data_IF_776817049574
#
_entry.id   IF_776817049574
#
_cell.length_a   1.000
_cell.length_b   1.000
_cell.length_c   1.000
_cell.angle_alpha   90.00
_cell.angle_beta   90.00
_cell.angle_gamma   90.00
#
_symmetry.space_group_name_H-M   'P 1'
#
loop_
_entity.id
_entity.type
_entity.pdbx_description
1 polymer ?
#
# COMPACT_ATOMS: atom_id res chain seq x y z
N UNK A 1 24.71 -25.24 25.19
CA UNK A 1 23.94 -25.25 23.83
C UNK A 1 22.66 -26.12 23.85
N UNK A 2 22.03 -25.46 23.86
CA UNK A 2 20.48 -25.62 23.63
C UNK A 2 20.15 -26.78 22.59
N UNK A 3 20.02 -28.33 22.65
CA UNK A 3 19.44 -29.31 21.65
C UNK A 3 17.97 -29.11 21.65
N UNK A 4 17.66 -28.02 21.04
CA UNK A 4 15.81 -28.23 20.74
C UNK A 4 15.67 -29.53 20.04
N UNK A 5 15.59 -30.41 20.47
CA UNK A 5 15.22 -31.74 19.50
C UNK A 5 13.97 -31.64 18.94
N UNK A 6 13.45 -30.44 18.09
CA UNK A 6 11.78 -30.14 17.18
C UNK A 6 11.23 -31.33 17.09
N UNK A 7 10.27 -31.45 17.79
CA UNK A 7 9.23 -33.00 17.53
C UNK A 7 8.84 -33.11 15.70
N UNK A 8 8.89 -34.08 15.15
CA UNK A 8 8.69 -34.34 13.80
C UNK A 8 7.57 -33.43 13.26
N UNK A 9 6.07 -33.88 14.13
CA UNK A 9 5.34 -32.81 13.86
C UNK A 9 5.31 -31.35 13.86
N UNK A 10 5.77 -30.88 14.86
CA UNK A 10 6.38 -29.67 14.94
C UNK A 10 6.80 -29.01 13.53
N UNK A 11 7.62 -30.12 12.99
CA UNK A 11 8.57 -29.35 11.79
C UNK A 11 7.51 -29.51 10.48
N UNK A 12 6.77 -30.38 10.68
CA UNK A 12 6.02 -30.97 9.82
C UNK A 12 4.31 -29.31 9.34
N UNK A 13 4.44 -29.38 10.73
CA UNK A 13 3.71 -27.90 10.78
C UNK A 13 3.95 -26.41 10.40
N UNK A 14 5.51 -26.32 10.36
CA UNK A 14 6.44 -24.62 10.33
C UNK A 14 6.34 -25.47 8.89
N UNK A 15 6.74 -26.72 7.92
CA UNK A 15 6.85 -26.64 6.95
C UNK A 15 5.73 -26.44 6.19
N UNK A 16 4.52 -26.73 6.30
CA UNK A 16 3.19 -26.38 5.90
C UNK A 16 2.55 -24.83 5.93
N UNK A 17 2.90 -24.32 6.70
CA UNK A 17 2.81 -22.84 6.69
C UNK A 17 4.20 -22.55 6.08
N UNK A 18 5.37 -22.55 6.00
CA UNK A 18 5.98 -22.28 5.02
C UNK A 18 5.63 -22.34 3.94
N UNK A 19 5.08 -23.29 3.11
CA UNK A 19 4.62 -23.55 1.58
C UNK A 19 3.52 -22.80 1.62
N UNK A 20 2.34 -22.66 2.69
CA UNK A 20 1.42 -21.70 2.74
C UNK A 20 1.68 -19.87 1.93
N UNK A 21 2.61 -20.15 2.87
CA UNK A 21 3.35 -18.03 2.95
C UNK A 21 3.68 -18.05 1.65
N UNK A 22 4.65 -19.11 1.49
CA UNK A 22 5.55 -18.36 0.41
C UNK A 22 4.83 -18.62 -1.29
N UNK A 23 4.23 -19.82 -0.80
CA UNK A 23 4.03 -20.36 -1.80
C UNK A 23 2.29 -20.00 -2.88
N UNK A 24 1.72 -19.51 -1.83
CA UNK A 24 0.26 -18.92 -2.29
C UNK A 24 -0.11 -17.39 -2.04
N UNK A 25 0.45 -17.24 -0.31
CA UNK A 25 0.08 -16.02 -0.02
C UNK A 25 0.92 -14.91 -0.64
N UNK A 26 2.12 -14.98 -0.25
CA UNK A 26 3.49 -14.01 -1.24
C UNK A 26 2.67 -13.97 -2.96
N UNK A 27 2.84 -14.92 -3.21
CA UNK A 27 2.56 -14.40 -4.43
C UNK A 27 1.14 -13.89 -4.83
N UNK A 28 0.30 -14.10 -4.47
CA UNK A 28 -1.46 -13.19 -4.77
C UNK A 28 -0.61 -11.82 -4.06
N UNK A 29 -0.19 -11.52 -2.96
CA UNK A 29 0.08 -10.32 -2.71
C UNK A 29 1.02 -9.35 -3.48
N UNK A 30 2.41 -9.89 -4.21
CA UNK A 30 2.85 -9.17 -5.32
C UNK A 30 1.94 -9.26 -6.47
N UNK A 31 1.11 -10.33 -7.23
CA UNK A 31 0.04 -10.06 -7.74
C UNK A 31 -0.75 -8.73 -7.65
N UNK A 32 -1.16 -8.78 -6.45
CA UNK A 32 -1.74 -7.18 -6.49
C UNK A 32 -1.35 -5.79 -6.18
N UNK A 33 -0.11 -6.02 -5.78
CA UNK A 33 0.53 -5.12 -6.06
C UNK A 33 1.04 -4.58 -7.34
N UNK A 34 1.45 -5.47 -8.05
CA UNK A 34 1.91 -4.98 -9.74
C UNK A 34 -0.05 -4.80 -10.28
N UNK A 35 -0.68 -5.24 -10.15
CA UNK A 35 -1.97 -4.76 -10.85
C UNK A 35 -2.22 -3.64 -9.77
N UNK A 36 -1.92 -3.02 -8.66
CA UNK A 36 -2.33 -1.95 -8.11
C UNK A 36 -1.51 -0.74 -8.79
N UNK A 37 -0.38 -0.97 -8.84
CA UNK A 37 0.78 0.44 -9.20
C UNK A 37 0.58 0.03 -10.84
N UNK A 38 0.10 -0.62 -11.66
CA UNK A 38 0.29 -0.66 -13.03
C UNK A 38 -1.32 -0.02 -13.19
N UNK A 39 -2.57 -0.44 -12.51
CA UNK A 39 -3.50 0.95 -12.01
C UNK A 39 -3.13 2.37 -12.17
N UNK A 40 -1.90 2.64 -11.32
CA UNK A 40 -1.96 4.06 -10.43
C UNK A 40 -1.15 4.38 -12.14
N UNK A 41 -0.56 4.04 -12.60
CA UNK A 41 0.48 4.62 -13.93
C UNK A 41 -0.53 4.63 -15.12
N UNK A 42 -1.78 3.58 -15.40
CA UNK A 42 -2.10 4.34 -16.58
C UNK A 42 -3.36 4.86 -16.29
N UNK A 43 -3.96 5.19 -15.16
CA UNK A 43 -4.96 5.94 -14.60
C UNK A 43 -4.15 7.45 -14.57
N UNK A 44 -2.95 7.69 -14.16
CA UNK A 44 -2.20 8.94 -13.96
C UNK A 44 -1.92 9.27 -15.43
N UNK A 45 -1.71 8.58 -16.03
CA UNK A 45 -1.07 9.10 -17.95
C UNK A 45 -2.06 9.29 -18.56
N UNK A 46 -3.95 8.63 -18.52
CA UNK A 46 -5.34 8.95 -18.88
C UNK A 46 -5.10 10.49 -18.27
N UNK A 47 -5.59 10.69 -17.13
CA UNK A 47 -5.33 11.71 -16.54
C UNK A 47 -4.51 13.30 -17.39
N UNK A 48 -3.20 12.77 -17.21
CA UNK A 48 -2.19 13.56 -17.61
C UNK A 48 -2.52 13.86 -19.25
N UNK A 49 -3.22 13.69 -19.89
CA UNK A 49 -3.44 13.65 -21.22
C UNK A 49 -4.70 14.65 -21.43
N UNK A 50 -5.54 14.69 -20.50
CA UNK A 50 -6.55 15.73 -20.71
C UNK A 50 -6.10 17.16 -20.43
N UNK A 51 -6.71 18.16 -20.88
CA UNK A 51 -6.09 19.89 -20.69
C UNK A 51 -6.42 20.66 -19.35
N UNK A 52 -5.88 21.07 -18.87
CA UNK A 52 -5.54 21.77 -17.69
C UNK A 52 -7.17 22.29 -17.77
N UNK A 53 -7.86 21.89 -16.76
CA UNK A 53 -9.05 22.19 -16.37
C UNK A 53 -9.44 21.92 -14.95
N UNK A 54 -10.23 22.82 -14.01
CA UNK A 54 -10.80 22.53 -12.69
C UNK A 54 -11.32 21.16 -12.34
N UNK A 55 -11.89 20.60 -13.29
CA UNK A 55 -12.26 19.24 -13.55
C UNK A 55 -11.02 18.20 -13.27
N UNK A 56 -10.19 18.44 -14.11
CA UNK A 56 -8.93 17.75 -14.48
C UNK A 56 -8.00 17.34 -12.90
N UNK A 57 -7.88 18.89 -12.02
CA UNK A 57 -7.76 18.72 -10.96
C UNK A 57 -8.39 17.92 -9.87
N UNK A 58 -9.86 17.97 -10.07
CA UNK A 58 -10.30 17.37 -9.35
C UNK A 58 -10.38 15.77 -9.54
N UNK A 59 -10.48 15.27 -10.42
CA UNK A 59 -10.32 14.14 -10.86
C UNK A 59 -9.00 13.49 -10.28
N UNK A 60 -7.99 14.22 -10.77
CA UNK A 60 -6.52 14.18 -10.55
C UNK A 60 -6.50 13.65 -9.31
N UNK A 61 -7.08 14.34 -7.86
CA UNK A 61 -7.15 14.37 -6.80
C UNK A 61 -7.60 12.87 -5.75
N UNK A 62 -8.89 12.69 -7.04
CA UNK A 62 -9.37 11.41 -6.76
C UNK A 62 -9.28 10.34 -7.45
N UNK A 63 -8.36 10.15 -8.27
CA UNK A 63 -7.94 9.24 -8.68
C UNK A 63 -6.42 8.73 -8.23
N UNK A 64 -5.89 9.42 -7.66
CA UNK A 64 -4.09 9.49 -6.72
C UNK A 64 -4.78 8.75 -5.42
N UNK A 65 -5.95 9.07 -4.78
CA UNK A 65 -6.51 9.42 -3.83
C UNK A 65 -6.67 7.85 -3.78
N UNK A 66 -7.65 7.06 -4.75
CA UNK A 66 -8.22 5.89 -4.91
C UNK A 66 -6.96 5.05 -5.21
N UNK A 67 -5.93 5.54 -5.96
CA UNK A 67 -4.46 4.58 -6.20
C UNK A 67 -4.22 4.34 -4.99
N UNK A 68 -3.82 5.28 -4.54
CA UNK A 68 -2.98 5.35 -3.29
C UNK A 68 -3.59 4.07 -2.42
N UNK A 69 -4.81 4.71 -1.85
CA UNK A 69 -5.55 3.25 -1.41
C UNK A 69 -5.20 2.14 -1.48
N UNK A 70 -5.61 1.94 -2.85
CA UNK A 70 -5.32 0.47 -3.89
C UNK A 70 -3.91 -0.03 -3.68
N UNK A 71 -2.89 0.75 -3.57
CA UNK A 71 -1.75 0.04 -3.08
C UNK A 71 -1.55 -0.27 -1.78
N UNK A 72 -1.59 0.77 -0.60
CA UNK A 72 -2.13 0.74 0.82
C UNK A 72 -2.29 -1.04 1.12
N UNK A 73 -3.79 -0.82 0.55
CA UNK A 73 -4.50 -2.39 0.71
C UNK A 73 -3.45 -3.59 0.40
N UNK A 74 -3.00 -3.80 -1.06
CA UNK A 74 -2.03 -4.57 -1.36
C UNK A 74 -0.66 -4.90 -0.72
N UNK A 75 -0.38 -4.11 -0.04
CA UNK A 75 1.07 -3.93 0.95
C UNK A 75 0.23 -4.02 2.60
N UNK A 76 -0.99 -4.48 2.94
CA UNK A 76 -1.78 -4.67 4.08
C UNK A 76 -0.68 -3.91 4.77
N UNK A 77 -0.85 -1.99 4.18
CA UNK A 77 -1.16 -1.04 5.26
C UNK A 77 -2.10 -0.98 6.29
N UNK A 78 -1.65 -0.69 7.54
CA UNK A 78 -3.14 -0.50 8.65
C UNK A 78 -2.15 0.98 9.01
N UNK A 79 -2.81 1.97 8.56
CA UNK A 79 -2.81 3.07 8.98
C UNK A 79 -3.32 3.77 10.10
N UNK A 80 -2.86 4.09 11.15
CA UNK A 80 -3.78 4.50 12.21
C UNK A 80 -3.17 6.07 12.60
N UNK A 81 -4.14 6.76 12.10
CA UNK A 81 -4.19 8.14 12.13
C UNK A 81 -4.48 8.94 13.44
N UNK A 82 -3.81 9.20 14.84
CA UNK A 82 -3.62 9.95 15.65
C UNK A 82 -4.16 11.62 15.83
N UNK A 83 -4.90 12.17 16.35
CA UNK A 83 -4.83 13.53 17.05
C UNK A 83 -5.22 14.73 15.62
N UNK A 84 -6.86 14.01 15.15
CA UNK A 84 -7.44 14.68 14.27
C UNK A 84 -8.00 16.11 14.03
N UNK A 85 -7.36 16.90 15.03
CA UNK A 85 -7.93 18.20 15.09
C UNK A 85 -7.10 18.68 14.48
N UNK A 86 -5.69 18.29 14.36
CA UNK A 86 -4.32 18.92 13.72
C UNK A 86 -4.47 18.26 12.20
N UNK A 87 -5.41 18.03 11.70
CA UNK A 87 -5.68 17.47 10.41
C UNK A 87 -5.64 19.30 9.52
N UNK A 88 -4.54 19.59 8.45
CA UNK A 88 -4.50 20.44 7.75
C UNK A 88 -5.74 20.62 6.45
N UNK A 89 -6.21 21.68 7.03
CA UNK A 89 -7.25 22.10 6.15
C UNK A 89 -6.51 22.73 4.69
N UNK A 90 -5.62 23.74 5.52
CA UNK A 90 -5.20 24.45 3.82
C UNK A 90 -3.68 24.08 4.30
N UNK A 91 -2.43 24.36 3.13
CA UNK A 91 -1.12 24.77 3.32
C UNK A 91 -0.22 22.96 2.94
N UNK A 92 1.13 23.02 3.13
CA UNK A 92 2.24 21.97 3.19
C UNK A 92 2.21 21.55 4.57
N UNK A 93 2.06 19.91 4.24
CA UNK A 93 2.32 19.23 5.39
C UNK A 93 3.69 18.21 5.23
N UNK A 94 4.54 18.15 6.62
CA UNK A 94 5.98 17.64 6.28
C UNK A 94 6.02 16.36 7.21
N UNK A 95 6.57 15.47 6.82
CA UNK A 95 7.40 14.11 7.50
C UNK A 95 8.76 14.21 7.74
N UNK A 96 9.34 13.70 8.86
CA UNK A 96 10.57 13.26 8.89
C UNK A 96 11.10 12.71 8.45
N UNK A 97 10.25 11.73 7.52
CA UNK A 97 11.38 11.08 6.42
C UNK A 97 10.03 11.18 5.17
N UNK A 98 10.50 10.86 3.56
CA UNK A 98 9.94 11.37 2.82
C UNK A 98 9.90 10.18 1.49
N UNK A 99 9.37 8.84 2.01
CA UNK A 99 9.36 7.63 1.23
C UNK A 99 8.17 7.71 0.47
N UNK A 100 7.64 7.15 -0.94
CA UNK A 100 6.81 7.57 -1.75
C UNK A 100 5.55 6.63 -1.02
N UNK A 101 6.13 5.94 0.01
CA UNK A 101 5.00 4.70 1.06
C UNK A 101 4.55 6.03 1.69
N UNK A 102 5.42 6.97 2.48
CA UNK A 102 5.15 7.65 3.14
C UNK A 102 4.02 9.15 2.63
N UNK A 103 4.05 9.44 1.44
CA UNK A 103 2.98 9.74 0.52
C UNK A 103 1.42 9.33 0.26
N UNK A 104 1.84 8.39 0.26
CA UNK A 104 1.17 7.52 -0.56
C UNK A 104 0.14 7.13 1.20
N UNK A 105 0.94 6.91 2.56
CA UNK A 105 -0.18 6.58 3.66
C UNK A 105 -0.28 8.19 4.17
N UNK A 106 0.22 9.35 3.74
CA UNK A 106 -0.97 10.41 3.68
C UNK A 106 -1.70 10.69 3.30
N UNK A 107 -1.87 10.65 2.01
CA UNK A 107 -2.72 10.86 0.70
C UNK A 107 -3.60 9.45 0.97
N UNK A 108 -4.07 8.40 1.80
CA UNK A 108 -4.68 7.64 2.64
C UNK A 108 -5.48 8.28 3.89
N UNK A 109 -5.57 9.28 4.09
CA UNK A 109 -5.98 10.12 5.81
C UNK A 109 -6.91 10.88 4.62
#
# INVERSE_FOLDING_TARGET
KLSLRMSPSLTVFWAMGFVVRWVFLMPVRVLLLVLSLTTLVVLCSAVGLLPTSDFKRRLNAGVVTWCFDFIAGSLSVVARFHNSENRPTHGIVVANHTSPIDSMVLATD
#
